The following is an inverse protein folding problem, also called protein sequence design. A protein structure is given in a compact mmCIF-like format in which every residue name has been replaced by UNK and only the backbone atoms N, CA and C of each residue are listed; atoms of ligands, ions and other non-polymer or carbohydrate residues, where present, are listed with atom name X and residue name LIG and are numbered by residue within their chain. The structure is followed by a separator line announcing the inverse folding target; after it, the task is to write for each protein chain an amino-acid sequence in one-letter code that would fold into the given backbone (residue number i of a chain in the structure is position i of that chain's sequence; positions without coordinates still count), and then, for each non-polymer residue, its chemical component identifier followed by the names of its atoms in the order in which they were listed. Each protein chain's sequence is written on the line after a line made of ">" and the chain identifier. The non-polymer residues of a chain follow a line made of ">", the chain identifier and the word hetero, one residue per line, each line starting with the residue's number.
data_IF_480748177868
#
_entry.id   IF_480748177868
#
_cell.length_a   1.000
_cell.length_b   1.000
_cell.length_c   1.000
_cell.angle_alpha   90.00
_cell.angle_beta   90.00
_cell.angle_gamma   90.00
#
_symmetry.space_group_name_H-M   'P 1'
#
loop_
_entity.id
_entity.type
_entity.pdbx_description
1 polymer ?
#
# COMPACT_ATOMS: atom_id res chain seq x y z
N UNK A 1 10.60 10.61 7.46
CA UNK A 1 10.48 8.81 6.17
C UNK A 1 11.39 8.94 5.93
N UNK A 2 11.99 7.80 6.15
CA UNK A 2 13.72 7.61 5.99
C UNK A 2 12.91 6.61 4.61
N UNK A 3 13.58 6.68 3.46
CA UNK A 3 13.27 6.37 2.15
C UNK A 3 14.54 5.09 2.29
N UNK A 4 14.20 3.99 2.48
CA UNK A 4 14.88 3.00 2.27
C UNK A 4 15.02 2.73 0.68
N UNK A 5 16.34 2.82 0.24
CA UNK A 5 17.04 2.76 -0.99
C UNK A 5 16.40 1.07 -1.41
N UNK A 6 15.74 1.16 -2.94
CA UNK A 6 15.73 -0.51 -3.41
C UNK A 6 16.52 -1.51 -3.36
N UNK A 7 17.78 -1.34 -3.19
CA UNK A 7 19.03 -2.10 -2.77
C UNK A 7 19.16 -2.60 -1.50
N UNK A 8 18.08 -2.21 -0.60
CA UNK A 8 18.69 -2.54 0.77
C UNK A 8 17.07 -3.73 1.28
N UNK A 9 15.60 -3.93 0.31
CA UNK A 9 14.87 -3.84 0.81
C UNK A 9 14.92 -5.81 1.04
N UNK A 10 16.52 -6.06 0.60
CA UNK A 10 16.52 -7.55 0.83
C UNK A 10 17.55 -7.69 2.42
N UNK A 11 17.77 -6.96 3.12
CA UNK A 11 18.33 -6.60 4.33
C UNK A 11 17.19 -6.59 5.62
N UNK A 12 15.60 -6.49 4.96
CA UNK A 12 14.75 -6.83 6.02
C UNK A 12 14.42 -7.59 6.54
N UNK A 13 13.76 -7.66 7.60
CA UNK A 13 13.49 -9.30 8.10
C UNK A 13 11.76 -9.30 7.48
N UNK A 14 11.22 -10.37 7.58
CA UNK A 14 10.11 -10.31 6.96
C UNK A 14 9.13 -9.18 7.59
N UNK A 15 8.74 -9.25 8.96
CA UNK A 15 8.15 -8.65 9.68
C UNK A 15 8.08 -6.93 8.96
N UNK A 16 9.32 -6.48 9.38
CA UNK A 16 9.71 -5.59 8.72
C UNK A 16 9.25 -4.80 7.26
N UNK A 17 9.37 -5.89 6.25
CA UNK A 17 9.14 -6.04 4.83
C UNK A 17 7.58 -5.91 4.62
N UNK A 18 6.92 -6.59 5.39
CA UNK A 18 5.39 -6.83 5.71
C UNK A 18 4.75 -5.44 6.15
N UNK A 19 5.48 -5.19 7.54
CA UNK A 19 5.31 -3.63 7.83
C UNK A 19 5.28 -2.40 7.19
N UNK A 20 6.21 -2.70 6.15
CA UNK A 20 6.48 -1.45 5.13
C UNK A 20 5.15 -1.81 3.85
N UNK A 21 4.90 -2.88 3.48
CA UNK A 21 4.01 -2.75 2.48
C UNK A 21 2.75 -2.48 2.95
N UNK A 22 2.78 -3.06 4.08
CA UNK A 22 1.38 -2.18 4.92
C UNK A 22 1.14 -0.48 4.99
N UNK A 23 2.43 0.01 5.24
CA UNK A 23 2.55 1.70 5.39
C UNK A 23 2.34 2.43 3.81
N UNK A 24 3.02 1.50 2.51
CA UNK A 24 2.89 2.06 1.35
C UNK A 24 1.53 1.34 1.27
N UNK A 25 0.77 0.45 0.99
CA UNK A 25 -0.67 0.23 0.93
C UNK A 25 -1.25 1.32 1.17
N UNK A 26 -1.58 1.54 2.35
CA UNK A 26 -2.09 2.65 3.10
C UNK A 26 -1.85 4.07 2.52
N UNK A 27 -0.52 4.58 2.16
CA UNK A 27 -0.46 6.06 1.20
C UNK A 27 -1.31 5.81 -0.07
N UNK A 28 -0.89 4.92 -0.42
CA UNK A 28 -1.62 4.21 -1.87
C UNK A 28 -2.69 4.62 -2.09
N UNK A 29 -3.70 3.95 -0.69
CA UNK A 29 -4.82 3.70 -1.01
C UNK A 29 -5.64 5.26 -0.56
N UNK A 30 -4.68 5.79 0.50
CA UNK A 30 -5.27 7.44 0.75
C UNK A 30 -5.19 8.39 -0.15
N UNK A 31 -4.18 8.65 -1.06
CA UNK A 31 -3.72 9.73 -2.47
C UNK A 31 -4.65 9.27 -3.25
N UNK A 32 -5.18 7.75 -3.84
CA UNK A 32 -5.39 7.27 -4.94
C UNK A 32 -7.19 7.27 -4.53
N UNK A 33 -7.59 7.37 -3.67
CA UNK A 33 -8.64 7.90 -2.86
C UNK A 33 -9.30 9.11 -2.76
N UNK A 34 -8.16 9.89 -2.42
CA UNK A 34 -8.50 11.49 -2.58
C UNK A 34 -8.76 11.96 -4.40
N UNK A 35 -9.58 11.45 -5.10
CA UNK A 35 -9.68 11.88 -6.53
C UNK A 35 -10.07 13.05 -6.62
N UNK A 36 -10.77 14.11 -5.62
CA UNK A 36 -11.52 15.08 -5.67
C UNK A 36 -10.20 16.29 -5.87
N UNK A 37 -10.16 16.78 -6.95
CA UNK A 37 -9.31 18.01 -7.26
C UNK A 37 -8.03 17.70 -8.30
N UNK A 38 -7.71 16.66 -8.62
CA UNK A 38 -6.42 16.43 -9.40
C UNK A 38 -6.80 15.34 -10.25
N UNK A 39 -7.70 14.63 -10.44
CA UNK A 39 -7.97 13.55 -11.50
C UNK A 39 -9.05 13.69 -11.95
N UNK A 40 -9.44 13.30 -13.19
CA UNK A 40 -10.92 13.49 -14.52
C UNK A 40 -11.63 12.24 -14.27
N UNK A 41 -13.18 12.65 -14.25
CA UNK A 41 -14.05 11.75 -13.56
C UNK A 41 -14.10 10.44 -14.33
N UNK A 42 -13.14 10.29 -14.88
CA UNK A 42 -13.06 9.19 -15.60
C UNK A 42 -12.13 8.26 -14.99
N UNK A 43 -10.72 8.87 -14.42
CA UNK A 43 -10.07 8.09 -14.01
C UNK A 43 -10.69 8.01 -12.48
N UNK A 44 -11.07 8.83 -11.81
CA UNK A 44 -11.74 8.69 -10.54
C UNK A 44 -12.64 7.55 -10.58
N UNK A 45 -13.81 7.25 -11.51
CA UNK A 45 -14.30 6.59 -11.35
C UNK A 45 -13.79 5.16 -12.15
N UNK A 46 -12.30 5.14 -12.93
CA UNK A 46 -11.68 3.85 -12.57
C UNK A 46 -11.20 3.70 -11.32
N UNK A 47 -10.65 4.46 -10.21
CA UNK A 47 -9.95 4.21 -9.38
C UNK A 47 -10.85 4.00 -7.86
N UNK A 48 -11.96 4.04 -8.16
CA UNK A 48 -12.85 3.77 -7.79
C UNK A 48 -13.54 2.19 -7.34
N UNK A 49 -13.31 1.62 -8.54
CA UNK A 49 -13.31 0.34 -8.55
C UNK A 49 -11.80 -0.88 -8.60
N UNK A 50 -10.61 -0.18 -8.59
CA UNK A 50 -9.79 -0.86 -8.40
C UNK A 50 -9.12 -0.88 -7.24
N UNK A 51 -10.56 -1.09 -6.16
CA UNK A 51 -10.50 -1.59 -4.51
C UNK A 51 -8.97 -1.57 -3.82
N UNK A 52 -8.50 -0.27 -3.97
CA UNK A 52 -7.28 -0.26 -3.23
C UNK A 52 -7.58 -0.72 -1.58
N UNK A 53 -8.64 -0.42 -1.18
CA UNK A 53 -8.89 -1.16 -0.09
C UNK A 53 -8.76 -2.40 0.43
N UNK A 54 -8.97 -3.65 -0.97
CA UNK A 54 -8.73 -4.72 -0.57
C UNK A 54 -6.69 -4.72 -0.80
N UNK A 55 -5.88 -4.72 -1.39
CA UNK A 55 -4.52 -4.14 -1.24
C UNK A 55 -4.04 -3.70 0.11
N UNK A 56 -5.00 -2.96 0.76
CA UNK A 56 -4.39 -3.03 2.04
C UNK A 56 -5.01 -3.58 3.26
N UNK A 57 -6.10 -4.76 2.94
CA UNK A 57 -6.59 -5.71 3.64
C UNK A 57 -5.80 -7.09 3.30
N UNK A 58 -4.75 -7.19 2.26
CA UNK A 58 -4.36 -8.55 2.00
C UNK A 58 -2.88 -7.95 2.72
N UNK A 59 -2.50 -7.30 2.56
CA UNK A 59 -1.23 -6.77 3.67
C UNK A 59 -1.49 -7.11 4.56
N UNK A 60 -2.21 -6.71 5.48
CA UNK A 60 -3.18 -6.74 7.12
C UNK A 60 -2.64 -8.88 7.25
N UNK A 61 -3.41 -9.19 6.31
CA UNK A 61 -3.55 -11.16 6.35
C UNK A 61 -2.32 -11.48 6.03
N UNK A 62 -1.24 -10.69 5.27
CA UNK A 62 -0.11 -11.23 5.29
C UNK A 62 0.47 -11.03 6.62
N UNK A 63 0.76 -10.44 7.03
CA UNK A 63 1.12 -10.02 8.93
C UNK A 63 0.52 -10.87 9.72
N UNK A 64 -0.72 -10.92 9.79
CA UNK A 64 -1.65 -11.82 10.87
C UNK A 64 -0.82 -13.62 10.48
N UNK A 65 -0.67 -13.80 9.44
CA UNK A 65 -0.04 -15.26 8.69
C UNK A 65 1.68 -15.91 9.22
N UNK A 66 1.86 -14.22 9.00
CA UNK A 66 3.52 -14.23 9.13
C UNK A 66 4.15 -15.68 9.88
N UNK A 67 4.93 -16.18 9.41
CA UNK A 67 6.07 -17.24 10.32
C UNK A 67 6.74 -16.06 11.19
N UNK A 68 6.49 -16.68 12.52
CA UNK A 68 7.13 -15.92 13.77
C UNK A 68 8.70 -15.76 13.56
#
# INVERSE_FOLDING_TARGET
>A
MDIIPINKIDKLSYLEAVEKIIELNEHLNRFWSSVIGWAPVEAANLLSKSRLDWQVSLSYSVKMHAPR
#
